data_IF_967434680481
#
_entry.id   IF_967434680481
#
_cell.length_a   1.000
_cell.length_b   1.000
_cell.length_c   1.000
_cell.angle_alpha   90.00
_cell.angle_beta   90.00
_cell.angle_gamma   90.00
#
_symmetry.space_group_name_H-M   'P 1'
#
loop_
_entity.id
_entity.type
_entity.pdbx_description
1 polymer ?
#
# COMPACT_ATOMS: atom_id res chain seq x y z
N UNK A 1 -2.34 16.07 -29.97
CA UNK A 1 -1.54 17.36 -30.96
C UNK A 1 -0.96 18.04 -30.40
N UNK A 2 -2.55 18.96 -29.63
CA UNK A 2 -2.04 20.51 -28.95
C UNK A 2 -0.77 20.77 -28.14
N UNK A 3 -0.50 19.71 -26.89
CA UNK A 3 0.22 19.32 -26.40
C UNK A 3 2.10 19.25 -26.78
N UNK A 4 1.96 18.68 -28.01
CA UNK A 4 2.93 19.03 -28.95
C UNK A 4 3.69 19.95 -29.38
N UNK A 5 2.83 20.93 -29.73
CA UNK A 5 3.07 21.78 -30.34
C UNK A 5 3.50 23.14 -29.26
N UNK A 6 2.45 23.08 -28.61
CA UNK A 6 2.78 23.36 -26.68
C UNK A 6 3.87 23.47 -26.33
N UNK A 7 4.63 22.28 -26.71
CA UNK A 7 6.13 22.01 -25.92
C UNK A 7 7.25 22.45 -26.56
N UNK A 8 6.88 22.33 -28.02
CA UNK A 8 7.43 22.69 -29.42
C UNK A 8 7.82 24.39 -29.28
N UNK A 9 6.88 25.58 -29.25
CA UNK A 9 7.18 26.40 -28.70
C UNK A 9 7.55 27.34 -27.44
N UNK A 10 7.37 26.34 -26.43
CA UNK A 10 8.06 26.59 -25.22
C UNK A 10 9.27 26.99 -25.43
N UNK A 11 10.32 25.50 -26.04
CA UNK A 11 11.37 25.58 -26.36
C UNK A 11 12.21 26.57 -26.93
N UNK A 12 11.59 26.87 -28.36
CA UNK A 12 11.93 27.92 -29.03
C UNK A 12 11.67 29.56 -27.89
N UNK A 13 10.64 29.84 -27.53
CA UNK A 13 10.82 30.85 -26.72
C UNK A 13 11.85 30.53 -25.17
N UNK A 14 12.45 29.24 -24.64
CA UNK A 14 13.09 29.73 -24.20
C UNK A 14 14.83 29.61 -24.86
N UNK A 15 14.92 28.78 -25.86
CA UNK A 15 16.39 29.25 -26.81
C UNK A 15 16.01 30.50 -26.96
N UNK A 16 15.37 31.49 -27.41
CA UNK A 16 15.42 32.86 -28.14
C UNK A 16 15.52 33.70 -26.51
N UNK A 17 15.24 33.22 -25.26
CA UNK A 17 15.28 34.05 -24.09
C UNK A 17 17.06 34.07 -23.46
N UNK A 18 17.57 32.49 -23.76
CA UNK A 18 19.13 31.95 -23.75
C UNK A 18 19.89 32.88 -25.17
N UNK A 19 19.41 33.18 -26.42
CA UNK A 19 20.54 33.46 -26.99
C UNK A 19 20.54 35.24 -27.35
N UNK A 20 19.13 35.68 -26.91
CA UNK A 20 19.14 37.25 -27.38
C UNK A 20 19.84 37.75 -26.44
N UNK A 21 20.46 37.52 -25.24
CA UNK A 21 21.33 38.29 -24.36
C UNK A 21 22.62 38.81 -25.25
N UNK A 22 23.07 37.53 -26.02
CA UNK A 22 24.57 37.01 -26.58
C UNK A 22 24.27 37.89 -27.73
N UNK A 23 23.15 38.04 -28.50
CA UNK A 23 23.00 38.31 -29.85
C UNK A 23 23.42 39.91 -29.56
N UNK A 24 22.49 40.67 -29.24
CA UNK A 24 22.13 42.15 -28.66
C UNK A 24 23.38 42.75 -27.89
N UNK A 25 24.25 41.99 -27.37
CA UNK A 25 25.46 41.86 -27.22
C UNK A 25 26.92 41.88 -27.71
N UNK A 26 26.81 41.14 -28.82
CA UNK A 26 27.75 41.19 -30.40
C UNK A 26 27.18 42.19 -30.90
N UNK A 27 25.96 42.31 -31.01
CA UNK A 27 25.57 43.57 -32.26
C UNK A 27 26.37 44.63 -31.79
N UNK A 28 26.08 45.15 -30.06
CA UNK A 28 26.68 46.48 -29.28
C UNK A 28 27.88 46.36 -29.15
N UNK A 29 28.51 45.43 -29.30
CA UNK A 29 29.81 45.20 -28.51
C UNK A 29 30.57 44.92 -29.86
N UNK A 30 30.41 44.10 -30.97
CA UNK A 30 31.35 43.37 -32.08
C UNK A 30 31.22 42.16 -31.19
N UNK A 31 31.94 41.69 -32.33
CA UNK A 31 32.62 40.02 -31.77
C UNK A 31 34.16 39.74 -31.51
N UNK A 32 34.69 39.54 -30.64
CA UNK A 32 35.89 39.50 -30.08
C UNK A 32 36.35 39.24 -29.07
N UNK A 33 37.96 38.73 -28.74
CA UNK A 33 38.39 38.50 -26.99
C UNK A 33 38.93 40.27 -27.18
N UNK A 34 38.65 40.85 -26.16
CA UNK A 34 38.90 41.76 -25.62
C UNK A 34 40.43 41.71 -24.87
N UNK A 35 41.29 42.99 -25.20
CA UNK A 35 42.53 42.65 -24.59
C UNK A 35 42.83 43.43 -23.44
N UNK A 36 41.97 44.02 -23.13
CA UNK A 36 41.70 44.74 -21.79
C UNK A 36 40.84 43.93 -20.49
N UNK A 37 41.62 43.47 -19.19
CA UNK A 37 41.07 42.54 -18.16
C UNK A 37 39.61 43.19 -17.73
N UNK A 38 39.60 44.93 -17.90
CA UNK A 38 38.33 45.56 -17.62
C UNK A 38 36.92 45.23 -18.69
N UNK A 39 37.04 44.99 -19.46
CA UNK A 39 36.56 44.83 -20.74
C UNK A 39 35.81 43.30 -20.35
N UNK A 40 36.71 42.17 -19.88
CA UNK A 40 35.92 41.41 -19.66
C UNK A 40 35.30 40.88 -18.24
N UNK A 41 35.30 41.73 -17.45
CA UNK A 41 34.55 41.90 -16.17
C UNK A 41 33.74 43.01 -16.30
N UNK A 42 33.35 44.20 -17.39
CA UNK A 42 32.01 44.15 -17.51
C UNK A 42 31.13 43.54 -18.50
N UNK A 43 31.53 42.52 -19.23
CA UNK A 43 30.85 41.82 -20.19
C UNK A 43 30.40 40.67 -18.82
N UNK A 44 30.79 40.00 -17.73
CA UNK A 44 31.07 39.23 -16.80
C UNK A 44 29.92 39.91 -15.85
N UNK A 45 29.71 41.07 -15.85
CA UNK A 45 29.08 41.77 -15.18
C UNK A 45 27.08 41.78 -16.02
N UNK A 46 27.29 42.29 -17.05
CA UNK A 46 26.31 42.74 -18.21
C UNK A 46 25.59 40.95 -18.51
N UNK A 47 26.40 40.15 -18.35
CA UNK A 47 26.12 38.55 -18.78
C UNK A 47 25.39 37.96 -17.37
N UNK A 48 26.57 38.64 -16.29
CA UNK A 48 25.70 37.84 -14.52
C UNK A 48 25.17 38.44 -14.63
N UNK A 49 24.11 39.81 -14.56
CA UNK A 49 23.12 40.46 -14.42
C UNK A 49 21.62 39.97 -15.34
N UNK A 50 21.78 39.36 -16.24
CA UNK A 50 20.72 39.06 -16.57
C UNK A 50 20.57 37.31 -16.66
N UNK A 51 21.57 36.69 -16.63
CA UNK A 51 21.41 34.94 -16.72
C UNK A 51 21.21 34.98 -15.21
N UNK A 52 21.94 35.66 -14.50
CA UNK A 52 21.09 35.30 -12.77
C UNK A 52 20.03 34.66 -12.76
N UNK A 53 19.06 35.53 -13.05
CA UNK A 53 17.99 35.68 -12.79
C UNK A 53 17.12 34.54 -13.67
N UNK A 54 17.64 34.73 -14.88
CA UNK A 54 17.08 33.67 -15.64
C UNK A 54 17.32 31.89 -15.44
N UNK A 55 18.62 32.05 -14.69
CA UNK A 55 18.74 30.69 -14.72
C UNK A 55 18.27 30.35 -12.94
N UNK A 56 18.20 31.49 -12.11
CA UNK A 56 17.53 31.24 -10.86
C UNK A 56 16.04 30.87 -10.70
N UNK A 57 15.01 31.32 -12.19
CA UNK A 57 13.78 31.36 -12.49
C UNK A 57 13.64 29.83 -13.18
N UNK A 58 14.42 29.55 -14.07
CA UNK A 58 15.13 28.27 -14.23
C UNK A 58 14.71 26.91 -13.70
N UNK A 59 16.13 26.96 -12.63
CA UNK A 59 16.26 26.15 -11.07
C UNK A 59 14.91 26.12 -9.97
N UNK A 60 14.08 27.36 -10.06
CA UNK A 60 13.21 27.29 -8.98
C UNK A 60 11.64 26.60 -9.93
N UNK A 61 11.88 26.62 -11.25
CA UNK A 61 10.61 25.81 -11.95
C UNK A 61 10.85 24.52 -12.09
N UNK A 62 11.87 23.95 -12.11
CA UNK A 62 12.24 22.92 -12.22
C UNK A 62 12.35 22.14 -10.64
N UNK A 63 12.72 22.58 -9.89
CA UNK A 63 12.21 22.09 -8.23
C UNK A 63 10.45 22.37 -8.32
N UNK A 64 9.98 23.33 -8.41
CA UNK A 64 8.35 22.93 -8.46
C UNK A 64 7.80 21.60 -9.27
N UNK A 65 8.39 21.64 -10.46
CA UNK A 65 7.97 20.25 -11.20
C UNK A 65 8.29 18.82 -10.47
N UNK A 66 9.44 18.54 -9.79
CA UNK A 66 10.25 17.95 -8.77
C UNK A 66 9.49 17.47 -7.71
N UNK A 67 8.87 18.85 -6.97
CA UNK A 67 8.27 18.44 -5.82
C UNK A 67 6.75 18.10 -6.18
N UNK A 68 6.04 18.31 -7.29
CA UNK A 68 5.02 17.30 -7.82
C UNK A 68 4.86 16.29 -7.99
N UNK A 69 6.04 15.87 -8.75
CA UNK A 69 6.63 14.27 -9.52
C UNK A 69 6.79 13.73 -7.90
N UNK A 70 7.42 13.95 -6.84
CA UNK A 70 8.01 13.52 -6.06
C UNK A 70 6.85 13.10 -5.32
N UNK A 71 5.47 14.08 -4.78
CA UNK A 71 4.49 13.70 -4.10
C UNK A 71 3.68 12.21 -4.94
N UNK A 72 3.35 12.57 -5.78
CA UNK A 72 2.73 11.60 -6.94
C UNK A 72 3.74 10.05 -6.82
N UNK A 73 4.90 10.25 -6.46
CA UNK A 73 5.83 8.48 -6.31
C UNK A 73 5.44 8.42 -4.62
N UNK A 74 5.79 9.85 -3.81
CA UNK A 74 5.53 9.17 -2.34
C UNK A 74 4.27 8.37 -2.15
N UNK A 75 3.38 8.89 -2.71
CA UNK A 75 1.93 8.15 -2.77
C UNK A 75 1.88 6.91 -2.94
N UNK A 76 2.10 6.27 -4.21
CA UNK A 76 2.47 5.07 -4.57
C UNK A 76 3.56 4.04 -4.09
N UNK A 77 4.38 4.95 -3.71
CA UNK A 77 5.60 4.33 -2.64
C UNK A 77 5.08 3.89 -0.97
N UNK A 78 4.26 5.08 -0.82
CA UNK A 78 2.81 4.51 0.58
C UNK A 78 2.43 3.20 0.50
N UNK A 79 1.71 3.33 -0.75
CA UNK A 79 0.18 2.09 -1.04
C UNK A 79 0.96 0.87 -1.07
N UNK A 80 2.72 1.17 -1.58
CA UNK A 80 3.03 -0.29 -1.98
C UNK A 80 3.86 -0.90 -0.82
N UNK A 81 4.50 -0.15 0.12
CA UNK A 81 4.98 -0.33 1.09
C UNK A 81 4.15 -0.88 2.54
N UNK A 82 2.72 -0.07 2.67
CA UNK A 82 1.79 -0.96 3.53
C UNK A 82 0.87 -2.11 3.01
N UNK A 83 0.71 -2.12 1.57
CA UNK A 83 0.31 -3.25 1.38
C UNK A 83 1.36 -4.64 1.56
N UNK A 84 2.53 -4.22 1.10
CA UNK A 84 3.70 -5.42 1.33
C UNK A 84 3.55 -5.66 2.60
N UNK A 85 3.69 -4.54 3.71
CA UNK A 85 4.07 -5.21 5.23
C UNK A 85 2.42 -5.42 5.50
N UNK A 86 1.44 -5.11 5.29
CA UNK A 86 -0.11 -5.99 5.39
C UNK A 86 0.06 -7.35 5.09
N UNK A 87 0.44 -7.71 3.75
CA UNK A 87 0.47 -9.41 3.36
C UNK A 87 1.85 -10.08 3.94
N UNK A 88 3.11 -9.74 4.19
CA UNK A 88 4.04 -10.13 5.43
C UNK A 88 3.92 -10.28 6.33
N UNK A 89 2.60 -9.28 7.11
CA UNK A 89 1.89 -10.16 8.26
C UNK A 89 1.09 -10.93 8.45
N UNK A 90 0.50 -10.85 7.72
CA UNK A 90 -0.73 -12.00 6.63
C UNK A 90 -0.38 -13.31 6.49
N UNK A 91 0.74 -12.94 5.96
CA UNK A 91 1.16 -14.64 5.71
C UNK A 91 1.96 -15.22 6.82
N UNK A 92 2.72 -14.61 7.63
CA UNK A 92 2.75 -14.94 8.87
C UNK A 92 2.14 -14.97 10.06
N UNK A 93 0.88 -14.55 10.29
CA UNK A 93 0.17 -14.83 10.77
C UNK A 93 -0.53 -16.43 10.24
N UNK A 94 -1.39 -16.43 9.05
CA UNK A 94 -1.40 -17.65 8.41
C UNK A 94 -0.72 -18.84 8.64
N UNK A 95 0.34 -18.66 8.04
CA UNK A 95 1.73 -19.44 8.17
C UNK A 95 1.44 -20.44 9.77
N UNK A 96 1.50 -19.21 11.19
CA UNK A 96 1.63 -19.82 12.34
C UNK A 96 0.20 -20.42 12.72
N UNK A 97 -0.78 -19.73 12.17
CA UNK A 97 -2.06 -20.45 12.60
C UNK A 97 -2.26 -21.74 12.00
N UNK A 98 -2.03 -22.37 10.62
CA UNK A 98 -1.78 -23.15 9.84
C UNK A 98 -0.97 -24.54 10.88
N UNK A 99 0.26 -23.91 11.71
CA UNK A 99 0.96 -24.91 12.42
C UNK A 99 0.33 -24.91 13.68
N UNK A 100 -0.56 -24.39 14.48
CA UNK A 100 -1.02 -24.28 15.65
C UNK A 100 -2.28 -25.03 15.15
N UNK A 101 -3.19 -24.87 14.20
CA UNK A 101 -4.25 -26.08 14.00
C UNK A 101 -3.67 -27.65 13.73
N UNK A 102 -2.53 -27.91 13.57
CA UNK A 102 -2.50 -29.23 13.15
C UNK A 102 -1.12 -29.87 14.28
N UNK A 103 -1.08 -29.03 15.36
CA UNK A 103 -0.84 -29.63 16.84
C UNK A 103 -1.83 -30.96 17.30
N UNK A 104 -0.90 -31.88 17.50
CA UNK A 104 -1.75 -33.07 17.82
C UNK A 104 -2.47 -33.22 18.65
N UNK A 105 -3.47 -33.98 19.44
CA UNK A 105 -4.74 -33.94 20.43
C UNK A 105 -3.98 -35.38 20.85
N UNK A 106 -4.10 -36.21 20.11
CA UNK A 106 -3.73 -37.54 19.93
C UNK A 106 -3.18 -37.61 18.75
N UNK A 107 -2.81 -39.75 18.96
CA UNK A 107 -2.28 -40.39 17.87
C UNK A 107 -2.92 -40.09 16.24
N UNK A 108 -4.41 -39.78 16.52
CA UNK A 108 -5.27 -39.33 15.55
C UNK A 108 -6.24 -38.47 15.44
N UNK A 109 -6.04 -37.37 16.20
CA UNK A 109 -6.49 -36.36 15.90
C UNK A 109 -6.33 -34.60 16.25
N UNK A 110 -6.11 -33.92 15.35
CA UNK A 110 -5.58 -32.50 15.49
C UNK A 110 -5.92 -31.82 16.05
N UNK A 111 -5.75 -30.02 16.28
CA UNK A 111 -6.46 -29.56 16.59
C UNK A 111 -7.53 -28.83 15.89
N UNK A 112 -7.44 -28.61 14.36
CA UNK A 112 -8.24 -29.06 13.53
C UNK A 112 -8.91 -29.80 13.00
N UNK A 113 -9.00 -30.80 13.24
CA UNK A 113 -9.83 -31.60 13.25
C UNK A 113 -11.43 -31.54 14.50
N UNK A 114 -10.63 -31.06 15.88
CA UNK A 114 -11.68 -30.98 16.79
C UNK A 114 -12.18 -29.73 16.28
N UNK A 115 -11.66 -28.85 15.94
CA UNK A 115 -12.59 -27.40 15.77
C UNK A 115 -13.30 -27.39 14.53
N UNK A 116 -13.44 -28.59 13.93
CA UNK A 116 -14.55 -28.54 12.77
C UNK A 116 -15.56 -29.74 13.59
N UNK A 117 -15.51 -30.80 14.21
CA UNK A 117 -16.70 -31.24 14.60
C UNK A 117 -17.60 -30.66 16.05
N UNK A 118 -16.56 -29.69 16.49
CA UNK A 118 -17.69 -28.59 17.21
C UNK A 118 -17.84 -27.44 16.56
N UNK A 119 -17.86 -26.93 15.05
CA UNK A 119 -18.30 -26.28 13.90
C UNK A 119 -18.97 -26.52 13.25
N UNK A 120 -19.30 -27.70 12.68
CA UNK A 120 -19.35 -28.00 11.86
C UNK A 120 -21.37 -28.44 11.85
N UNK A 121 -22.21 -28.50 10.83
CA UNK A 121 -23.92 -28.68 11.30
C UNK A 121 -24.01 -27.39 11.79
N UNK A 122 -23.82 -26.74 13.00
CA UNK A 122 -24.62 -25.64 13.60
C UNK A 122 -24.46 -24.25 12.81
N UNK A 123 -25.75 -23.92 12.66
CA UNK A 123 -26.09 -22.27 12.56
C UNK A 123 -25.77 -21.61 13.79
N UNK A 124 -26.02 -19.73 13.01
CA UNK A 124 -25.99 -18.58 14.40
C UNK A 124 -26.18 -19.08 15.35
N UNK A 125 -28.02 -19.68 15.07
CA UNK A 125 -28.32 -19.97 17.09
C UNK A 125 -27.42 -21.13 17.68
N UNK A 126 -27.45 -22.22 17.00
CA UNK A 126 -26.69 -23.09 17.46
C UNK A 126 -25.27 -23.16 18.23
N UNK A 127 -24.42 -22.43 17.73
CA UNK A 127 -23.22 -22.01 18.24
C UNK A 127 -23.78 -21.48 19.53
N UNK A 128 -24.65 -20.17 19.40
CA UNK A 128 -24.79 -19.87 20.45
C UNK A 128 -25.36 -20.60 21.84
N UNK A 129 -25.82 -22.09 21.50
CA UNK A 129 -26.64 -22.91 22.53
C UNK A 129 -25.56 -22.98 23.66
N UNK A 130 -26.02 -22.91 24.83
CA UNK A 130 -24.81 -22.96 26.27
C UNK A 130 -23.62 -24.17 25.79
N UNK A 131 -24.33 -25.72 26.01
CA UNK A 131 -23.33 -26.71 25.86
C UNK A 131 -21.95 -26.57 24.13
N UNK A 132 -22.70 -25.98 23.32
CA UNK A 132 -22.06 -25.76 22.14
C UNK A 132 -20.81 -24.75 22.13
N UNK A 133 -21.56 -23.82 22.73
CA UNK A 133 -20.29 -22.13 23.13
C UNK A 133 -18.93 -23.01 24.63
N UNK A 134 -19.63 -23.05 25.53
CA UNK A 134 -19.14 -23.72 26.58
C UNK A 134 -17.75 -24.60 25.85
N UNK A 135 -18.34 -25.39 24.86
CA UNK A 135 -17.42 -26.65 24.55
C UNK A 135 -16.50 -25.39 23.27
N UNK A 136 -16.62 -24.47 22.55
CA UNK A 136 -15.65 -23.79 21.71
C UNK A 136 -14.55 -22.98 22.83
N UNK A 137 -15.54 -22.37 23.85
CA UNK A 137 -14.35 -21.76 24.67
C UNK A 137 -13.89 -22.36 25.42
N UNK A 138 -13.84 -23.79 25.95
CA UNK A 138 -12.95 -24.68 26.37
C UNK A 138 -11.84 -24.77 25.37
N UNK A 139 -11.82 -24.97 23.83
CA UNK A 139 -10.77 -24.83 23.14
C UNK A 139 -10.26 -24.03 22.79
N UNK A 140 -10.89 -22.38 22.92
CA UNK A 140 -10.64 -21.45 22.88
C UNK A 140 -9.33 -21.13 24.40
N UNK A 141 -9.66 -22.10 25.31
CA UNK A 141 -8.77 -21.57 26.12
C UNK A 141 -7.75 -22.34 26.25
N UNK A 142 -7.82 -23.32 25.88
CA UNK A 142 -6.72 -24.65 25.55
C UNK A 142 -5.47 -24.26 24.51
N UNK A 143 -6.21 -23.58 23.36
CA UNK A 143 -5.38 -23.24 22.36
C UNK A 143 -6.03 -21.52 21.71
N UNK A 144 -5.14 -20.77 22.94
CA UNK A 144 -5.68 -19.21 22.73
C UNK A 144 -5.30 -18.76 21.72
N UNK A 145 -3.76 -19.26 21.07
CA UNK A 145 -3.18 -18.43 19.68
C UNK A 145 -4.02 -18.95 18.41
N UNK A 146 -5.35 -19.41 18.42
CA UNK A 146 -6.01 -19.88 17.75
C UNK A 146 -6.84 -18.53 17.01
N UNK A 147 -7.58 -18.29 17.97
CA UNK A 147 -8.89 -17.30 18.06
C UNK A 147 -8.04 -15.86 17.90
N UNK A 148 -6.94 -15.67 18.58
CA UNK A 148 -6.21 -14.33 18.78
C UNK A 148 -4.96 -14.13 17.65
N UNK A 149 -4.90 -15.10 16.93
CA UNK A 149 -4.58 -14.60 15.34
C UNK A 149 -4.88 -14.68 13.85
N UNK A 150 -6.40 -15.42 14.43
CA UNK A 150 -7.82 -15.20 13.88
C UNK A 150 -7.94 -13.49 13.58
N UNK A 151 -8.41 -13.32 14.95
CA UNK A 151 -8.84 -11.67 15.36
C UNK A 151 -7.60 -11.14 14.78
N UNK A 152 -6.63 -11.64 14.68
CA UNK A 152 -5.53 -9.98 14.21
C UNK A 152 -5.49 -10.48 12.65
N UNK A 153 -5.23 -11.15 11.85
CA UNK A 153 -5.74 -10.96 10.75
C UNK A 153 -6.80 -10.30 9.96
N UNK A 154 -8.00 -10.06 11.06
CA UNK A 154 -9.21 -9.05 10.61
C UNK A 154 -8.78 -8.16 10.21
N UNK A 155 -8.06 -7.02 11.04
CA UNK A 155 -7.78 -5.71 10.94
C UNK A 155 -6.77 -5.34 9.40
N UNK A 156 -5.58 -6.52 9.09
CA UNK A 156 -5.18 -6.68 8.06
C UNK A 156 -6.23 -6.16 6.49
N UNK A 157 -6.97 -7.07 6.93
CA UNK A 157 -7.86 -7.93 5.75
C UNK A 157 -8.91 -6.54 5.31
N UNK A 158 -9.23 -5.82 6.83
CA UNK A 158 -10.28 -4.59 6.62
C UNK A 158 -9.54 -3.37 5.98
N UNK A 159 -7.91 -3.02 6.41
CA UNK A 159 -6.91 -2.38 5.48
C UNK A 159 -6.79 -2.75 4.40
N UNK A 160 -6.87 -3.92 3.47
CA UNK A 160 -6.87 -3.81 2.72
C UNK A 160 -8.00 -3.62 1.48
N UNK A 161 -9.32 -4.17 2.20
CA UNK A 161 -10.69 -3.63 1.79
C UNK A 161 -10.93 -2.62 1.59
N UNK A 162 -10.14 -0.76 2.64
CA UNK A 162 -10.46 0.35 2.46
C UNK A 162 -10.96 0.78 1.31
N UNK A 163 -10.00 0.40 0.14
CA UNK A 163 -10.22 1.09 -1.07
C UNK A 163 -10.73 0.11 -2.14
N UNK A 164 -11.31 0.42 -2.78
CA UNK A 164 -11.84 -0.20 -4.09
C UNK A 164 -11.40 0.05 -5.19
N UNK A 165 -10.14 0.17 -5.39
CA UNK A 165 -9.09 0.09 -6.42
C UNK A 165 -8.05 -0.76 -6.66
N UNK A 166 -7.38 -0.64 -7.42
CA UNK A 166 -6.14 -1.36 -7.72
C UNK A 166 -5.18 -0.68 -7.20
N UNK A 167 -3.96 -0.98 -6.20
CA UNK A 167 -3.72 -2.82 -6.08
C UNK A 167 -4.36 -3.18 -4.73
N UNK A 168 -4.99 -2.20 -4.18
CA UNK A 168 -5.60 -2.81 -2.73
C UNK A 168 -6.51 -3.99 -3.00
N UNK A 169 -7.95 -3.78 -3.91
CA UNK A 169 -8.60 -5.23 -3.61
C UNK A 169 -8.25 -6.55 -4.49
N UNK A 170 -7.07 -6.15 -5.12
CA UNK A 170 -6.76 -7.29 -5.62
C UNK A 170 -5.78 -8.09 -4.37
N UNK A 171 -4.84 -7.28 -4.16
CA UNK A 171 -4.08 -7.99 -2.80
C UNK A 171 -5.61 -8.14 -1.30
N UNK A 172 -6.37 -7.31 -1.32
CA UNK A 172 -7.49 -8.10 -0.33
C UNK A 172 -8.26 -9.68 -0.77
N UNK A 173 -8.50 -9.26 -2.02
CA UNK A 173 -9.01 -10.80 -2.82
C UNK A 173 -7.78 -11.71 -2.53
N UNK A 174 -7.01 -11.43 -3.07
CA UNK A 174 -5.50 -12.69 -3.15
C UNK A 174 -5.42 -13.27 -1.47
N UNK A 175 -5.41 -12.33 -0.69
CA UNK A 175 -4.90 -12.65 0.81
C UNK A 175 -5.91 -13.85 1.49
N UNK A 176 -7.73 -13.14 0.83
CA UNK A 176 -9.01 -14.91 1.15
C UNK A 176 -8.61 -15.86 0.44
N UNK A 177 -8.20 -15.54 -0.90
CA UNK A 177 -8.00 -16.85 -1.67
C UNK A 177 -6.62 -17.33 -1.15
N UNK A 178 -5.68 -16.98 -0.82
CA UNK A 178 -4.35 -17.45 0.41
C UNK A 178 -4.70 -18.29 1.38
N UNK A 179 -5.68 -17.68 2.23
CA UNK A 179 -5.92 -18.21 3.40
C UNK A 179 -7.15 -19.58 2.88
N UNK A 180 -8.04 -19.00 2.45
CA UNK A 180 -8.85 -20.91 1.85
C UNK A 180 -8.05 -21.73 1.03
N UNK A 181 -6.60 -21.43 0.43
CA UNK A 181 -5.94 -22.85 -0.50
C UNK A 181 -5.03 -23.38 0.68
N UNK A 182 -4.85 -22.66 1.77
CA UNK A 182 -3.67 -23.17 3.11
C UNK A 182 -4.25 -23.51 4.29
N UNK A 183 -5.97 -23.48 4.44
CA UNK A 183 -6.18 -23.90 5.64
C UNK A 183 -7.63 -24.48 5.57
N UNK A 184 -8.11 -24.50 3.83
CA UNK A 184 -9.64 -24.61 3.44
C UNK A 184 -10.47 -24.06 3.62
N UNK A 185 -11.41 -23.81 2.78
CA UNK A 185 -12.27 -23.54 3.11
C UNK A 185 -12.83 -23.60 4.64
N UNK A 186 -13.13 -24.85 5.00
CA UNK A 186 -14.27 -25.10 5.85
C UNK A 186 -13.34 -24.95 6.91
N UNK A 187 -11.82 -24.98 7.11
CA UNK A 187 -11.50 -24.07 8.06
C UNK A 187 -11.23 -23.10 8.65
N UNK A 188 -11.01 -22.07 7.46
CA UNK A 188 -11.85 -20.84 7.50
C UNK A 188 -12.91 -20.49 8.10
N UNK A 189 -14.14 -21.22 7.53
CA UNK A 189 -15.03 -21.19 7.90
C UNK A 189 -15.92 -21.20 9.46
N UNK A 190 -15.03 -22.46 9.80
CA UNK A 190 -14.76 -23.29 11.45
C UNK A 190 -14.35 -22.03 12.41
N UNK A 191 -13.14 -21.28 12.11
CA UNK A 191 -12.37 -20.14 12.65
C UNK A 191 -13.44 -19.01 12.66
N UNK A 192 -14.34 -18.22 11.70
CA UNK A 192 -15.19 -17.66 11.56
C UNK A 192 -16.33 -17.80 12.64
N UNK A 193 -16.92 -19.22 12.75
CA UNK A 193 -17.95 -19.90 13.63
C UNK A 193 -17.71 -19.46 14.97
N UNK A 194 -15.94 -20.08 15.66
CA UNK A 194 -15.70 -19.95 16.64
C UNK A 194 -15.72 -18.31 17.05
N UNK A 195 -15.18 -17.36 16.25
CA UNK A 195 -15.25 -16.47 16.80
C UNK A 195 -16.13 -15.97 17.08
N UNK A 196 -17.19 -16.38 16.22
CA UNK A 196 -18.74 -15.45 16.66
C UNK A 196 -19.20 -16.21 17.85
N UNK A 197 -19.03 -17.46 18.11
CA UNK A 197 -19.55 -18.10 19.85
C UNK A 197 -18.96 -17.54 20.57
N UNK A 198 -17.53 -17.13 20.56
CA UNK A 198 -16.49 -17.23 21.90
C UNK A 198 -17.12 -15.45 22.12
N UNK A 199 -17.12 -14.25 20.86
CA UNK A 199 -17.59 -13.25 21.30
C UNK A 199 -18.90 -13.22 21.31
N UNK A 200 -19.61 -13.76 21.79
CA UNK A 200 -21.23 -14.33 22.06
C UNK A 200 -22.16 -13.30 21.38
N UNK A 201 -21.62 -13.39 19.63
CA UNK A 201 -22.23 -12.61 18.86
C UNK A 201 -22.01 -10.95 18.94
N UNK A 202 -21.41 -10.79 19.87
CA UNK A 202 -21.27 -9.49 20.30
C UNK A 202 -20.42 -8.54 19.29
N UNK A 203 -18.86 -9.33 19.05
CA UNK A 203 -17.96 -8.55 18.54
C UNK A 203 -17.23 -9.79 17.08
N UNK A 204 -18.42 -9.71 16.19
CA UNK A 204 -17.87 -10.45 15.01
C UNK A 204 -16.75 -9.27 14.61
N UNK A 205 -15.87 -9.65 14.09
CA UNK A 205 -14.76 -9.02 13.38
C UNK A 205 -15.03 -9.44 12.06
N UNK A 206 -15.52 -8.85 11.08
CA UNK A 206 -15.81 -9.48 9.58
C UNK A 206 -15.45 -10.69 9.36
N UNK A 207 -17.12 -11.29 9.16
CA UNK A 207 -16.71 -12.50 9.02
C UNK A 207 -16.70 -13.10 7.97
N UNK A 208 -15.11 -13.32 6.90
CA UNK A 208 -15.17 -13.61 5.31
C UNK A 208 -15.47 -14.64 4.97
N UNK A 209 -15.98 -15.81 5.73
CA UNK A 209 -15.31 -17.20 4.91
C UNK A 209 -16.86 -17.80 5.66
N UNK A 210 -17.80 -17.43 6.67
CA UNK A 210 -18.84 -18.00 6.80
C UNK A 210 -20.18 -17.13 6.75
N UNK A 211 -19.73 -15.48 6.41
CA UNK A 211 -21.16 -15.26 6.21
C UNK A 211 -21.09 -14.35 4.45
N UNK A 212 -20.60 -15.63 3.67
CA UNK A 212 -20.99 -15.54 2.60
C UNK A 212 -22.43 -15.42 1.53
N UNK A 213 -23.59 -15.01 2.63
CA UNK A 213 -25.31 -14.90 1.86
C UNK A 213 -25.79 -14.10 3.07
N UNK A 214 -26.00 -12.94 2.94
CA UNK A 214 -26.98 -12.11 2.97
C UNK A 214 -27.03 -10.80 2.23
#
# INVERSE_FOLDING_TARGET
MKDRYIKILANLVLIVILIAPILIYIYQFGIGVWSEHSSWAEMGSAFGGIYSPIIAFLAFSVLMYQVKSQRSLDEHHYDQTYIQDNKKDFDFYLSELDRQLDVPINDSLTVRDVLHSATDNYDKQGLLGGDVQERLMLISNQHPKLISIWAAMNPLLVGLSVHDRFPYKHNFKGCLLKASSILSLRTCTALDKMQYSTSSGKYPSKMYFWEAET
#
